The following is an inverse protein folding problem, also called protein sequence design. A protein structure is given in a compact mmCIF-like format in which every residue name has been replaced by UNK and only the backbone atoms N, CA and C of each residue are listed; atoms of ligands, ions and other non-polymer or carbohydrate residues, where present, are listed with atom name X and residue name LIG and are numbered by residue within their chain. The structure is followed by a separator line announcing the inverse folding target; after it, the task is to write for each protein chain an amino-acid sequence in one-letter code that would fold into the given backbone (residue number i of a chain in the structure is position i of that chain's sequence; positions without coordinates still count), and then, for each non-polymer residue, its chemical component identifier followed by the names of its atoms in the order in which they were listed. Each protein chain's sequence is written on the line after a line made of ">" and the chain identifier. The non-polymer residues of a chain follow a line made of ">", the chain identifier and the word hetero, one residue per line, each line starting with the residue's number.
data_IF_685993967987
#
_entry.id   IF_685993967987
#
_cell.length_a   1.000
_cell.length_b   1.000
_cell.length_c   1.000
_cell.angle_alpha   90.00
_cell.angle_beta   90.00
_cell.angle_gamma   90.00
#
_symmetry.space_group_name_H-M   'P 1'
#
loop_
_entity.id
_entity.type
_entity.pdbx_description
1 polymer ?
#
# COMPACT_ATOMS: atom_id res chain seq x y z
N UNK A 1 -30.35 5.54 -35.09
CA UNK A 1 -29.14 6.30 -34.49
C UNK A 1 -28.50 4.59 -34.17
N UNK A 2 -27.44 4.40 -34.16
CA UNK A 2 -26.39 3.05 -33.13
C UNK A 2 -25.15 3.17 -34.02
N UNK A 3 -24.63 3.57 -32.65
CA UNK A 3 -23.34 4.25 -33.26
C UNK A 3 -21.98 3.48 -32.48
N UNK A 4 -21.11 2.85 -34.10
CA UNK A 4 -20.02 2.19 -34.30
C UNK A 4 -19.53 2.04 -32.80
N UNK A 5 -19.44 0.81 -31.54
CA UNK A 5 -19.09 0.98 -30.46
C UNK A 5 -17.28 0.70 -30.53
N UNK A 6 -16.71 2.00 -30.65
CA UNK A 6 -15.51 2.64 -30.45
C UNK A 6 -15.37 1.86 -28.49
N UNK A 7 -14.01 1.49 -28.84
CA UNK A 7 -13.73 0.84 -27.28
C UNK A 7 -12.80 2.42 -26.89
N UNK A 8 -12.94 2.22 -24.98
CA UNK A 8 -12.07 3.05 -24.09
C UNK A 8 -10.94 2.77 -25.21
N UNK A 9 -10.04 1.85 -25.47
CA UNK A 9 -9.17 1.52 -26.43
C UNK A 9 -8.95 2.49 -27.74
N UNK A 10 -9.98 3.47 -28.13
CA UNK A 10 -9.86 4.43 -29.42
C UNK A 10 -9.93 3.57 -30.41
N UNK A 11 -9.88 2.16 -30.47
CA UNK A 11 -9.97 1.09 -32.06
C UNK A 11 -11.03 0.89 -32.09
N UNK A 12 -11.98 0.69 -34.08
CA UNK A 12 -12.88 0.03 -33.83
C UNK A 12 -12.92 -1.03 -33.49
N UNK A 13 -14.27 -1.29 -32.56
CA UNK A 13 -14.47 -2.62 -31.90
C UNK A 13 -15.41 -3.80 -32.58
N UNK A 14 -15.06 -4.96 -33.53
CA UNK A 14 -15.43 -5.64 -33.82
C UNK A 14 -16.38 -6.86 -32.77
N UNK A 15 -17.69 -7.60 -33.47
CA UNK A 15 -18.42 -7.87 -32.30
C UNK A 15 -17.71 -9.80 -33.15
N UNK A 16 -16.83 -10.65 -32.77
CA UNK A 16 -17.07 -12.43 -33.62
C UNK A 16 -18.15 -13.10 -32.82
N UNK A 17 -19.00 -13.92 -33.78
CA UNK A 17 -19.62 -15.18 -33.04
C UNK A 17 -18.85 -16.51 -32.99
N UNK A 18 -18.66 -17.08 -31.93
CA UNK A 18 -17.93 -18.42 -31.94
C UNK A 18 -18.47 -19.22 -32.97
N UNK A 19 -18.03 -20.16 -33.33
CA UNK A 19 -17.96 -21.23 -34.83
C UNK A 19 -17.43 -22.60 -33.57
N UNK A 20 -17.00 -22.30 -32.27
CA UNK A 20 -16.40 -23.18 -31.86
C UNK A 20 -17.94 -24.50 -31.13
N UNK A 21 -17.05 -25.64 -31.38
CA UNK A 21 -18.12 -26.95 -30.93
C UNK A 21 -18.12 -26.60 -29.62
N UNK A 22 -17.63 -25.87 -28.40
CA UNK A 22 -17.91 -25.61 -26.98
C UNK A 22 -18.66 -24.95 -26.90
N UNK A 23 -18.72 -23.49 -27.71
CA UNK A 23 -19.51 -22.70 -27.55
C UNK A 23 -20.22 -22.04 -28.47
N UNK A 24 -20.85 -22.44 -29.54
CA UNK A 24 -21.81 -21.67 -30.47
C UNK A 24 -22.69 -21.38 -30.79
N UNK A 25 -22.37 -20.07 -30.96
CA UNK A 25 -23.34 -18.87 -31.15
C UNK A 25 -22.92 -17.74 -30.44
N UNK A 26 -21.72 -17.99 -29.51
CA UNK A 26 -21.32 -16.82 -28.47
C UNK A 26 -20.87 -15.58 -28.90
N UNK A 27 -21.46 -14.40 -28.94
CA UNK A 27 -20.55 -13.63 -29.09
C UNK A 27 -19.55 -12.76 -28.14
N UNK A 28 -18.43 -12.47 -29.14
CA UNK A 28 -16.97 -11.31 -28.06
C UNK A 28 -17.05 -10.43 -28.95
N UNK A 29 -16.46 -9.38 -28.01
CA UNK A 29 -16.07 -7.99 -28.94
C UNK A 29 -14.69 -8.14 -28.46
N UNK A 30 -14.30 -7.47 -29.45
CA UNK A 30 -12.36 -7.61 -29.83
C UNK A 30 -12.26 -6.03 -30.67
N UNK A 31 -11.04 -5.29 -29.22
CA UNK A 31 -10.96 -3.98 -29.44
C UNK A 31 -9.21 -4.72 -30.18
N UNK A 32 -8.93 -4.19 -31.59
CA UNK A 32 -8.03 -4.64 -32.88
C UNK A 32 -7.55 -5.95 -32.87
N UNK A 33 -6.81 -6.10 -33.78
CA UNK A 33 -6.24 -7.46 -34.69
C UNK A 33 -5.37 -8.19 -33.81
N UNK A 34 -4.92 -7.52 -32.95
CA UNK A 34 -3.27 -8.45 -32.26
C UNK A 34 -4.11 -9.19 -31.16
N UNK A 35 -4.19 -10.09 -30.84
CA UNK A 35 -4.16 -10.92 -29.91
C UNK A 35 -3.46 -10.64 -29.05
N UNK A 36 -3.97 -10.09 -27.76
CA UNK A 36 -2.62 -9.71 -26.64
C UNK A 36 -2.94 -11.16 -26.23
N UNK A 37 -2.12 -11.88 -26.11
CA UNK A 37 -1.82 -12.76 -24.94
C UNK A 37 -1.86 -12.71 -23.35
N UNK A 38 -2.90 -12.20 -22.87
CA UNK A 38 -3.03 -11.66 -21.39
C UNK A 38 -3.00 -13.40 -20.90
N UNK A 39 -2.16 -13.79 -20.46
CA UNK A 39 -1.72 -14.72 -19.63
C UNK A 39 -2.61 -14.55 -18.13
N UNK A 40 -3.66 -15.23 -17.79
CA UNK A 40 -4.38 -15.27 -16.73
C UNK A 40 -3.49 -15.35 -15.65
N UNK A 41 -2.71 -14.51 -15.29
CA UNK A 41 -2.04 -13.87 -13.89
C UNK A 41 -2.53 -13.37 -12.73
N UNK A 42 -4.31 -13.80 -13.02
CA UNK A 42 -4.93 -13.49 -11.85
C UNK A 42 -4.24 -14.18 -10.36
N UNK A 43 -3.57 -14.30 -9.80
CA UNK A 43 -3.91 -14.35 -8.36
C UNK A 43 -4.56 -13.66 -8.15
N UNK A 44 -5.53 -14.10 -7.22
CA UNK A 44 -6.59 -13.55 -6.76
C UNK A 44 -6.67 -12.70 -5.76
N UNK A 45 -7.04 -11.20 -6.48
CA UNK A 45 -7.14 -9.98 -5.32
C UNK A 45 -7.22 -10.19 -3.88
N UNK A 46 -8.39 -11.29 -4.09
CA UNK A 46 -8.77 -11.31 -2.30
C UNK A 46 -7.42 -11.78 -1.34
N UNK A 47 -6.21 -12.67 -2.25
CA UNK A 47 -5.10 -13.48 -1.22
C UNK A 47 -4.40 -12.13 -0.68
N UNK A 48 -3.92 -11.08 -2.11
CA UNK A 48 -3.36 -10.46 -1.77
C UNK A 48 -4.07 -9.24 -0.64
N UNK A 49 -5.28 -8.93 -0.69
CA UNK A 49 -5.77 -8.03 0.18
C UNK A 49 -5.86 -8.85 1.57
N UNK A 50 -5.69 -10.07 1.41
CA UNK A 50 -5.73 -10.25 3.34
C UNK A 50 -4.45 -10.43 3.91
N UNK A 51 -3.59 -10.92 2.70
CA UNK A 51 -1.73 -10.95 2.91
C UNK A 51 -1.17 -9.13 3.08
N UNK A 52 -1.97 -8.47 2.86
CA UNK A 52 -1.54 -6.66 2.94
C UNK A 52 -2.55 -6.32 4.19
N UNK A 53 -3.80 -7.06 4.74
CA UNK A 53 -4.56 -6.98 6.17
C UNK A 53 -3.74 -7.10 6.98
N UNK A 54 -2.83 -8.43 7.36
CA UNK A 54 -2.15 -9.00 8.06
C UNK A 54 -1.00 -8.25 7.79
N UNK A 55 0.26 -7.97 7.12
CA UNK A 55 1.23 -6.73 7.27
C UNK A 55 0.75 -5.34 8.12
N UNK A 56 -0.35 -5.49 7.57
CA UNK A 56 -0.70 -3.46 8.13
C UNK A 56 -1.14 -3.46 9.32
N UNK A 57 -1.94 -4.40 9.97
CA UNK A 57 -2.20 -5.07 11.68
C UNK A 57 -0.56 -5.49 12.24
N UNK A 58 0.46 -6.14 11.74
CA UNK A 58 1.62 -5.59 12.25
C UNK A 58 2.39 -4.76 11.99
N UNK A 59 2.43 -3.83 11.47
CA UNK A 59 3.37 -1.83 11.04
C UNK A 59 2.43 -1.41 11.84
N UNK A 60 1.16 -1.55 12.45
CA UNK A 60 0.33 -0.86 13.29
C UNK A 60 1.04 -0.96 14.31
N UNK A 61 0.89 -2.34 14.73
CA UNK A 61 1.66 -2.86 16.08
C UNK A 61 2.81 -1.95 16.45
N UNK A 62 3.81 -1.75 15.41
CA UNK A 62 5.20 -1.61 15.64
C UNK A 62 5.11 0.09 15.63
N UNK A 63 4.53 0.71 14.96
CA UNK A 63 4.51 2.14 15.04
C UNK A 63 3.95 2.74 16.22
N UNK A 64 3.38 1.59 16.58
CA UNK A 64 2.56 1.99 18.65
C UNK A 64 3.73 1.75 19.04
N UNK A 65 4.67 0.76 19.14
CA UNK A 65 5.78 0.44 19.75
C UNK A 65 6.48 1.58 20.13
N UNK A 66 7.16 1.92 18.42
CA UNK A 66 8.26 3.08 18.14
C UNK A 66 7.52 4.53 19.06
N UNK A 67 6.01 4.84 18.90
CA UNK A 67 5.75 6.04 19.03
C UNK A 67 6.08 5.90 20.86
N UNK A 68 5.85 4.73 21.59
CA UNK A 68 6.11 4.72 23.31
C UNK A 68 7.22 4.62 23.37
N UNK A 69 8.30 4.26 22.95
CA UNK A 69 9.94 4.49 23.18
C UNK A 69 10.46 6.02 22.68
N UNK A 70 10.01 6.35 22.05
CA UNK A 70 10.11 8.03 21.42
C UNK A 70 9.39 8.93 22.66
N UNK A 71 8.45 8.48 23.03
CA UNK A 71 7.73 9.46 24.69
C UNK A 71 8.47 9.13 25.92
N UNK A 72 9.28 7.85 25.49
CA UNK A 72 9.94 7.27 26.97
C UNK A 72 11.20 7.98 26.78
N UNK A 73 11.97 7.51 25.62
CA UNK A 73 13.32 8.42 24.99
C UNK A 73 13.25 10.17 25.72
N UNK A 74 12.49 10.73 25.19
CA UNK A 74 12.05 12.30 25.64
C UNK A 74 11.97 12.37 26.78
N UNK A 75 11.65 11.86 27.78
CA UNK A 75 11.10 11.71 29.69
C UNK A 75 12.84 11.02 29.80
N UNK A 76 13.63 10.56 29.67
CA UNK A 76 14.71 10.27 29.48
C UNK A 76 15.87 11.63 29.66
N UNK A 77 15.64 11.98 28.74
CA UNK A 77 16.31 12.59 27.84
C UNK A 77 16.05 14.19 28.85
N UNK A 78 14.86 14.66 29.38
CA UNK A 78 14.82 15.72 29.73
C UNK A 78 14.86 15.48 31.39
N UNK A 79 14.77 14.58 32.37
CA UNK A 79 15.34 13.69 33.54
C UNK A 79 16.42 13.94 33.62
N UNK A 80 17.43 13.37 32.28
CA UNK A 80 18.95 13.80 32.32
C UNK A 80 19.79 15.12 32.24
N UNK A 81 19.28 16.42 31.55
CA UNK A 81 18.83 17.53 31.61
C UNK A 81 18.58 18.43 32.94
N UNK A 82 17.95 17.63 34.11
CA UNK A 82 17.30 18.23 35.18
C UNK A 82 18.94 17.73 36.17
N UNK A 83 19.21 16.50 35.97
CA UNK A 83 20.14 16.15 36.37
C UNK A 83 21.93 16.13 36.09
N UNK A 84 21.65 17.38 34.76
CA UNK A 84 23.17 17.75 34.37
C UNK A 84 22.90 19.31 35.33
N UNK A 85 22.07 20.07 34.90
CA UNK A 85 21.29 21.39 35.27
C UNK A 85 21.64 21.30 37.24
N UNK A 86 21.09 19.81 38.21
CA UNK A 86 21.96 20.24 39.33
C UNK A 86 23.31 19.84 39.83
N UNK A 87 23.24 18.82 39.41
CA UNK A 87 25.51 19.01 39.13
C UNK A 87 25.92 20.34 38.73
N UNK A 88 25.76 21.17 37.74
CA UNK A 88 26.27 22.13 37.32
C UNK A 88 26.08 22.94 38.58
N UNK A 89 24.61 23.20 38.82
CA UNK A 89 24.75 23.82 39.98
C UNK A 89 25.15 23.81 41.53
N UNK A 90 25.40 22.65 41.73
CA UNK A 90 26.00 21.90 43.20
C UNK A 90 27.64 22.32 42.69
N UNK A 91 28.29 22.21 41.49
CA UNK A 91 29.30 22.39 41.19
C UNK A 91 29.58 24.45 41.33
N UNK A 92 28.70 25.02 40.64
CA UNK A 92 29.00 26.58 41.24
C UNK A 92 29.22 26.64 42.18
N UNK A 93 28.15 26.63 43.36
CA UNK A 93 27.84 26.78 44.40
C UNK A 93 29.34 26.49 45.64
N UNK A 94 29.73 25.14 45.50
CA UNK A 94 30.79 25.05 45.95
C UNK A 94 32.20 25.26 45.72
N UNK A 95 31.99 26.25 44.76
CA UNK A 95 33.11 26.94 44.12
C UNK A 95 33.48 28.33 44.42
N UNK A 96 32.22 28.98 44.45
CA UNK A 96 31.94 30.50 44.94
C UNK A 96 32.10 30.35 46.72
N UNK A 97 31.91 29.09 47.47
CA UNK A 97 31.91 28.99 49.03
C UNK A 97 33.33 28.27 49.55
#
# INVERSE_FOLDING_TARGET
>A
MNDPKTCDCGFPARILTSTTPKNPGRHFMVCNEKWLDVEPAQMPVMEVAERMKVELVALKTEVKKVKEDIEQMKKEKYSDAIAMKEKIYKFTIGFLF
#
